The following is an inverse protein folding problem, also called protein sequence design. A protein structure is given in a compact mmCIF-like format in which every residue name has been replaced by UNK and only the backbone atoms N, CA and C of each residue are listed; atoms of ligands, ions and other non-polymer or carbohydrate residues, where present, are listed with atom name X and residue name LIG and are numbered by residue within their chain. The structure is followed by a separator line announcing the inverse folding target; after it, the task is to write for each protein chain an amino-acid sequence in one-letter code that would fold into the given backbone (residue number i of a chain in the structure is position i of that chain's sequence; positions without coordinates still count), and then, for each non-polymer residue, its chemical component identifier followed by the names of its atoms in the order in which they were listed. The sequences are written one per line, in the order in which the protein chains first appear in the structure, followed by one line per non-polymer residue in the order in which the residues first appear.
data_IF_113931902538
#
_entry.id   IF_113931902538
#
_cell.length_a   1.000
_cell.length_b   1.000
_cell.length_c   1.000
_cell.angle_alpha   90.00
_cell.angle_beta   90.00
_cell.angle_gamma   90.00
#
_symmetry.space_group_name_H-M   'P 1'
#
loop_
_entity.id
_entity.type
_entity.pdbx_description
1 polymer ?
2 non-polymer ?
3 water ?
#
# COMPACT_ATOMS: atom_id res chain seq x y z
N UNK A 1 6.27 -1.33 -19.41
CA UNK A 1 5.01 -0.78 -18.85
C UNK A 1 5.04 -0.94 -17.34
N UNK A 2 4.45 0.01 -16.63
CA UNK A 2 4.38 -0.10 -15.17
C UNK A 2 3.04 -0.53 -14.71
N UNK A 3 3.06 -1.34 -13.66
CA UNK A 3 1.86 -1.71 -12.97
C UNK A 3 1.31 -0.47 -12.27
N UNK A 4 0.03 -0.55 -11.89
CA UNK A 4 -0.69 0.55 -11.29
C UNK A 4 -1.32 0.11 -9.98
N UNK A 5 -1.33 0.99 -8.99
CA UNK A 5 -1.98 0.70 -7.73
C UNK A 5 -3.02 1.75 -7.36
N UNK A 6 -4.21 1.30 -6.99
CA UNK A 6 -5.23 2.15 -6.41
C UNK A 6 -5.39 1.87 -4.92
N UNK A 7 -5.66 2.94 -4.16
CA UNK A 7 -5.96 2.84 -2.74
C UNK A 7 -7.33 3.47 -2.47
N UNK A 8 -8.19 2.71 -1.82
CA UNK A 8 -9.40 3.25 -1.22
C UNK A 8 -9.17 3.30 0.27
N UNK A 9 -9.02 4.51 0.81
CA UNK A 9 -8.82 4.73 2.24
C UNK A 9 -10.18 4.93 2.88
N UNK A 10 -10.54 4.01 3.76
CA UNK A 10 -11.85 3.99 4.43
C UNK A 10 -11.71 4.38 5.88
N UNK A 11 -12.30 5.52 6.22
CA UNK A 11 -12.35 6.01 7.59
C UNK A 11 -13.57 5.37 8.22
N UNK A 12 -13.37 4.65 9.33
CA UNK A 12 -14.40 3.84 9.90
C UNK A 12 -14.60 4.14 11.37
N UNK A 13 -15.78 3.81 11.89
CA UNK A 13 -16.01 3.88 13.33
C UNK A 13 -14.97 3.08 14.09
N UNK A 14 -14.57 3.58 15.27
CA UNK A 14 -13.65 2.84 16.13
C UNK A 14 -14.18 1.42 16.34
N UNK A 15 -13.33 0.43 16.12
CA UNK A 15 -13.68 -0.97 16.35
C UNK A 15 -14.35 -1.71 15.20
N UNK A 16 -14.65 -1.04 14.10
CA UNK A 16 -15.35 -1.71 13.01
C UNK A 16 -14.44 -2.28 11.89
N UNK A 17 -13.13 -2.15 12.03
CA UNK A 17 -12.22 -2.63 10.98
C UNK A 17 -12.40 -4.13 10.67
N UNK A 18 -12.46 -4.97 11.70
CA UNK A 18 -12.58 -6.43 11.51
C UNK A 18 -13.85 -6.84 10.79
N UNK A 19 -15.02 -6.34 11.21
CA UNK A 19 -16.27 -6.73 10.55
C UNK A 19 -16.28 -6.23 9.11
N UNK A 20 -15.63 -5.10 8.86
CA UNK A 20 -15.57 -4.52 7.51
C UNK A 20 -14.65 -5.37 6.62
N UNK A 21 -13.47 -5.73 7.12
CA UNK A 21 -12.52 -6.60 6.38
C UNK A 21 -13.13 -7.97 6.12
N UNK A 22 -13.94 -8.47 7.07
CA UNK A 22 -14.62 -9.75 6.85
C UNK A 22 -15.52 -9.78 5.63
N UNK A 23 -16.08 -8.63 5.25
CA UNK A 23 -16.91 -8.53 4.05
C UNK A 23 -16.20 -8.89 2.74
N UNK A 24 -14.88 -8.75 2.70
CA UNK A 24 -14.09 -9.05 1.50
C UNK A 24 -13.85 -10.55 1.28
N UNK A 25 -14.05 -11.36 2.31
CA UNK A 25 -13.80 -12.81 2.16
C UNK A 25 -14.67 -13.40 1.06
N UNK A 26 -15.87 -12.85 0.90
CA UNK A 26 -16.82 -13.35 -0.08
C UNK A 26 -16.46 -12.75 -1.45
N UNK A 27 -15.86 -13.56 -2.34
CA UNK A 27 -15.49 -13.10 -3.69
C UNK A 27 -16.72 -12.83 -4.55
N UNK A 28 -16.70 -11.70 -5.25
CA UNK A 28 -17.84 -11.24 -6.00
C UNK A 28 -17.49 -10.87 -7.45
N UNK A 29 -16.48 -11.52 -8.00
CA UNK A 29 -16.17 -11.38 -9.44
C UNK A 29 -14.85 -10.70 -9.78
N UNK A 30 -14.19 -10.13 -8.76
CA UNK A 30 -12.84 -9.52 -8.98
C UNK A 30 -11.88 -10.49 -9.67
N UNK A 31 -12.07 -11.79 -9.40
CA UNK A 31 -11.20 -12.79 -9.96
C UNK A 31 -11.44 -13.03 -11.48
N UNK A 32 -12.44 -12.38 -12.05
CA UNK A 32 -12.74 -12.50 -13.47
C UNK A 32 -12.39 -11.24 -14.25
N UNK A 33 -11.80 -10.28 -13.56
CA UNK A 33 -11.58 -8.96 -14.15
C UNK A 33 -10.24 -8.87 -14.88
N UNK A 34 -10.26 -8.42 -16.14
CA UNK A 34 -9.08 -8.24 -16.96
C UNK A 34 -8.05 -7.27 -16.34
N UNK A 35 -6.79 -7.67 -16.26
CA UNK A 35 -5.75 -6.77 -15.78
C UNK A 35 -5.55 -6.72 -14.26
N UNK A 36 -6.49 -7.31 -13.51
CA UNK A 36 -6.37 -7.34 -12.05
C UNK A 36 -5.30 -8.35 -11.66
N UNK A 37 -4.44 -7.98 -10.70
CA UNK A 37 -3.38 -8.87 -10.28
C UNK A 37 -3.47 -9.29 -8.80
N UNK A 38 -3.52 -8.33 -7.88
CA UNK A 38 -3.71 -8.67 -6.46
C UNK A 38 -4.37 -7.56 -5.64
N UNK A 39 -4.78 -7.90 -4.42
CA UNK A 39 -5.40 -6.90 -3.57
C UNK A 39 -4.99 -7.19 -2.14
N UNK A 40 -4.81 -6.13 -1.35
CA UNK A 40 -4.61 -6.26 0.08
C UNK A 40 -5.67 -5.37 0.73
N UNK A 41 -6.28 -5.87 1.79
CA UNK A 41 -7.18 -5.04 2.59
C UNK A 41 -6.54 -4.96 3.97
N UNK A 42 -6.12 -3.75 4.37
CA UNK A 42 -5.30 -3.56 5.57
C UNK A 42 -6.06 -2.85 6.68
N UNK A 43 -5.73 -3.16 7.93
CA UNK A 43 -6.09 -2.31 9.05
C UNK A 43 -4.87 -1.51 9.50
N UNK A 44 -5.00 -0.20 9.64
CA UNK A 44 -3.87 0.61 10.08
C UNK A 44 -3.66 0.34 11.57
N UNK A 45 -2.42 0.06 11.95
CA UNK A 45 -2.11 -0.23 13.35
C UNK A 45 -1.91 1.04 14.15
N UNK A 46 -2.29 0.98 15.43
CA UNK A 46 -2.01 2.05 16.38
C UNK A 46 -2.90 3.27 16.21
N UNK A 47 -4.04 3.11 15.52
CA UNK A 47 -4.94 4.24 15.32
C UNK A 47 -5.62 4.56 16.64
N UNK A 48 -5.70 5.85 16.97
CA UNK A 48 -6.18 6.28 18.28
C UNK A 48 -7.65 6.75 18.26
N UNK A 49 -8.15 7.08 17.07
CA UNK A 49 -9.49 7.64 16.91
C UNK A 49 -10.34 6.67 16.09
N UNK A 50 -10.68 7.06 14.88
CA UNK A 50 -11.40 6.18 13.97
C UNK A 50 -10.50 4.99 13.52
N UNK A 51 -11.11 3.86 13.17
CA UNK A 51 -10.41 2.75 12.53
C UNK A 51 -10.14 3.17 11.09
N UNK A 52 -9.12 2.57 10.48
CA UNK A 52 -8.78 2.88 9.09
C UNK A 52 -8.50 1.59 8.34
N UNK A 53 -9.21 1.41 7.23
CA UNK A 53 -9.07 0.22 6.41
C UNK A 53 -8.77 0.73 5.01
N UNK A 54 -7.76 0.13 4.39
CA UNK A 54 -7.41 0.49 3.02
C UNK A 54 -7.60 -0.70 2.10
N UNK A 55 -8.24 -0.45 0.96
CA UNK A 55 -8.26 -1.44 -0.09
C UNK A 55 -7.19 -1.07 -1.10
N UNK A 56 -6.19 -1.94 -1.25
CA UNK A 56 -5.09 -1.72 -2.16
C UNK A 56 -5.27 -2.72 -3.29
N UNK A 57 -5.45 -2.20 -4.50
CA UNK A 57 -5.60 -3.08 -5.67
C UNK A 57 -4.45 -2.82 -6.63
N UNK A 58 -3.92 -3.90 -7.18
CA UNK A 58 -2.72 -3.87 -8.02
C UNK A 58 -3.14 -4.35 -9.39
N UNK A 59 -2.82 -3.53 -10.39
CA UNK A 59 -3.30 -3.69 -11.77
C UNK A 59 -2.18 -3.70 -12.77
N UNK A 60 -2.36 -4.44 -13.87
CA UNK A 60 -1.41 -4.41 -15.00
C UNK A 60 -1.26 -3.01 -15.60
N UNK A 61 -2.30 -2.19 -15.48
CA UNK A 61 -2.28 -0.83 -16.00
C UNK A 61 -3.38 0.00 -15.35
N UNK A 62 -3.20 1.32 -15.37
CA UNK A 62 -4.28 2.24 -14.99
C UNK A 62 -5.57 2.02 -15.79
N UNK A 63 -5.44 1.71 -17.08
CA UNK A 63 -6.62 1.42 -17.91
C UNK A 63 -7.46 0.25 -17.36
N UNK A 64 -6.79 -0.80 -16.87
CA UNK A 64 -7.46 -1.97 -16.28
C UNK A 64 -8.33 -1.56 -15.11
N UNK A 65 -7.77 -0.69 -14.27
CA UNK A 65 -8.49 -0.12 -13.11
C UNK A 65 -9.69 0.68 -13.59
N UNK A 66 -9.46 1.57 -14.57
CA UNK A 66 -10.54 2.40 -15.09
C UNK A 66 -11.74 1.58 -15.55
N UNK A 67 -11.46 0.53 -16.33
CA UNK A 67 -12.49 -0.36 -16.85
C UNK A 67 -13.22 -1.15 -15.76
N UNK A 68 -12.49 -1.54 -14.72
CA UNK A 68 -13.11 -2.27 -13.61
C UNK A 68 -14.24 -1.47 -13.00
N UNK A 69 -13.99 -0.18 -12.79
CA UNK A 69 -14.99 0.74 -12.26
C UNK A 69 -16.32 0.75 -13.03
N UNK A 70 -16.24 0.50 -14.34
CA UNK A 70 -17.43 0.46 -15.19
C UNK A 70 -18.08 -0.93 -15.36
N UNK A 71 -17.62 -1.92 -14.60
CA UNK A 71 -17.99 -3.32 -14.87
C UNK A 71 -19.21 -3.74 -14.06
N UNK A 72 -19.90 -4.78 -14.52
CA UNK A 72 -21.06 -5.29 -13.81
C UNK A 72 -20.67 -5.92 -12.46
N UNK A 73 -19.55 -6.63 -12.41
CA UNK A 73 -19.09 -7.21 -11.14
C UNK A 73 -18.72 -6.14 -10.10
N UNK A 74 -18.19 -5.00 -10.54
CA UNK A 74 -17.93 -3.90 -9.60
C UNK A 74 -19.26 -3.42 -8.99
N UNK A 75 -20.22 -3.14 -9.85
CA UNK A 75 -21.55 -2.70 -9.46
C UNK A 75 -22.23 -3.70 -8.53
N UNK A 76 -22.19 -4.99 -8.89
CA UNK A 76 -22.79 -6.04 -8.07
C UNK A 76 -22.12 -6.18 -6.71
N UNK A 77 -20.79 -6.13 -6.67
CA UNK A 77 -20.08 -6.31 -5.41
C UNK A 77 -20.35 -5.17 -4.44
N UNK A 78 -20.67 -3.99 -4.99
CA UNK A 78 -20.87 -2.80 -4.16
C UNK A 78 -22.32 -2.44 -3.93
N UNK A 79 -23.24 -3.29 -4.39
CA UNK A 79 -24.67 -2.93 -4.32
C UNK A 79 -25.16 -2.72 -2.88
N UNK A 80 -24.55 -3.39 -1.91
CA UNK A 80 -24.92 -3.21 -0.51
C UNK A 80 -23.88 -2.44 0.30
N UNK A 81 -22.96 -1.77 -0.40
CA UNK A 81 -21.95 -0.94 0.25
C UNK A 81 -22.49 0.49 0.40
N UNK A 82 -22.56 0.97 1.64
CA UNK A 82 -23.02 2.34 1.92
C UNK A 82 -22.05 3.09 2.82
N UNK A 83 -22.00 4.39 2.62
CA UNK A 83 -21.40 5.32 3.58
C UNK A 83 -22.46 5.68 4.64
N UNK A 84 -22.01 5.97 5.87
CA UNK A 84 -22.94 6.33 6.94
C UNK A 84 -23.82 7.52 6.59
N UNK A 85 -23.29 8.43 5.77
CA UNK A 85 -24.01 9.59 5.27
C UNK A 85 -25.10 9.27 4.23
N UNK A 86 -24.97 8.16 3.50
CA UNK A 86 -26.03 7.74 2.58
C UNK A 86 -27.39 7.64 3.28
N UNK A 87 -28.44 8.06 2.58
CA UNK A 87 -29.82 8.04 3.09
C UNK A 87 -30.24 6.76 3.79
N UNK A 88 -29.76 5.63 3.29
CA UNK A 88 -30.03 4.33 3.90
C UNK A 88 -28.76 3.75 4.55
N UNK A 89 -27.83 4.62 4.94
CA UNK A 89 -26.52 4.18 5.43
C UNK A 89 -26.24 4.34 6.91
N UNK A 90 -27.23 4.73 7.71
CA UNK A 90 -27.02 4.92 9.15
C UNK A 90 -26.27 3.76 9.85
N UNK A 91 -26.64 2.52 9.54
CA UNK A 91 -26.02 1.34 10.17
C UNK A 91 -24.58 1.07 9.72
N UNK A 92 -24.16 1.68 8.61
CA UNK A 92 -22.79 1.52 8.12
C UNK A 92 -21.76 2.19 9.02
N UNK A 93 -20.65 1.49 9.31
CA UNK A 93 -19.53 2.10 10.06
C UNK A 93 -18.56 2.83 9.15
N UNK A 94 -18.80 2.79 7.84
CA UNK A 94 -17.92 3.46 6.87
C UNK A 94 -18.28 4.95 6.78
N UNK A 95 -17.38 5.78 7.28
CA UNK A 95 -17.63 7.24 7.38
C UNK A 95 -17.25 8.01 6.10
N UNK A 96 -16.13 7.66 5.50
CA UNK A 96 -15.72 8.31 4.24
C UNK A 96 -14.84 7.38 3.44
N UNK A 97 -14.70 7.70 2.15
CA UNK A 97 -13.76 7.02 1.25
C UNK A 97 -12.89 8.07 0.55
N UNK A 98 -11.60 7.78 0.43
CA UNK A 98 -10.74 8.63 -0.37
C UNK A 98 -9.81 7.79 -1.27
N UNK A 99 -9.74 8.15 -2.56
CA UNK A 99 -8.98 7.41 -3.56
C UNK A 99 -7.58 8.02 -3.77
N UNK A 100 -6.57 7.15 -3.75
CA UNK A 100 -5.21 7.56 -4.06
C UNK A 100 -4.73 6.63 -5.16
N UNK A 101 -3.85 7.15 -6.02
CA UNK A 101 -3.39 6.42 -7.19
C UNK A 101 -1.89 6.47 -7.27
N UNK A 102 -1.31 5.36 -7.72
CA UNK A 102 0.14 5.17 -7.70
C UNK A 102 0.64 4.50 -8.96
N UNK A 103 1.81 4.91 -9.43
CA UNK A 103 2.55 4.12 -10.38
C UNK A 103 3.47 3.20 -9.56
N UNK A 104 3.45 1.90 -9.86
CA UNK A 104 4.39 0.97 -9.24
C UNK A 104 5.67 0.97 -10.07
N UNK A 105 6.73 1.54 -9.51
CA UNK A 105 7.98 1.69 -10.27
C UNK A 105 8.91 0.51 -10.07
N UNK A 106 8.70 -0.24 -8.99
CA UNK A 106 9.47 -1.44 -8.73
C UNK A 106 8.64 -2.42 -7.90
N UNK A 107 8.70 -3.69 -8.28
CA UNK A 107 8.07 -4.75 -7.47
C UNK A 107 8.97 -5.95 -7.41
N UNK A 108 8.98 -6.62 -6.27
CA UNK A 108 9.72 -7.85 -6.10
C UNK A 108 8.98 -8.78 -5.15
N UNK A 109 8.76 -10.01 -5.61
CA UNK A 109 8.09 -11.05 -4.83
C UNK A 109 9.02 -12.25 -4.67
N UNK A 110 9.29 -12.63 -3.42
CA UNK A 110 10.18 -13.74 -3.13
C UNK A 110 9.50 -15.04 -3.59
N UNK B 1 -1.98 -15.71 11.96
CA UNK B 1 -2.08 -16.06 10.52
C UNK B 1 -1.90 -14.84 9.60
N UNK B 2 -2.32 -13.67 10.06
CA UNK B 2 -2.28 -12.44 9.22
C UNK B 2 -0.89 -11.94 8.88
N UNK B 3 -0.72 -11.62 7.62
CA UNK B 3 0.46 -10.95 7.16
C UNK B 3 0.51 -9.52 7.69
N UNK B 4 1.65 -8.88 7.49
CA UNK B 4 1.94 -7.56 8.04
C UNK B 4 2.50 -6.71 6.92
N UNK B 5 2.15 -5.43 6.90
CA UNK B 5 2.69 -4.49 5.93
C UNK B 5 3.30 -3.28 6.59
N UNK B 6 4.51 -2.95 6.16
CA UNK B 6 5.19 -1.72 6.56
C UNK B 6 5.22 -0.76 5.39
N UNK B 7 5.02 0.52 5.69
CA UNK B 7 5.06 1.56 4.68
C UNK B 7 6.12 2.56 5.12
N UNK B 8 7.12 2.78 4.27
CA UNK B 8 8.04 3.91 4.41
C UNK B 8 7.55 4.97 3.43
N UNK B 9 7.07 6.08 3.98
CA UNK B 9 6.51 7.19 3.19
C UNK B 9 7.61 8.23 3.06
N UNK B 10 8.07 8.45 1.83
CA UNK B 10 9.16 9.37 1.62
C UNK B 10 8.69 10.60 0.87
N UNK B 11 8.93 11.75 1.47
CA UNK B 11 8.69 13.00 0.81
C UNK B 11 9.98 13.39 0.10
N UNK B 12 9.86 13.68 -1.20
CA UNK B 12 11.04 13.92 -2.06
C UNK B 12 10.96 15.26 -2.76
N UNK B 13 12.12 15.81 -3.14
CA UNK B 13 12.16 17.04 -3.93
C UNK B 13 11.44 16.78 -5.24
N UNK B 14 10.71 17.77 -5.73
CA UNK B 14 9.92 17.60 -6.96
C UNK B 14 10.83 17.07 -8.06
N UNK B 15 10.36 16.04 -8.77
CA UNK B 15 11.09 15.48 -9.90
C UNK B 15 12.08 14.37 -9.59
N UNK B 16 12.34 14.08 -8.32
CA UNK B 16 13.32 13.08 -7.96
C UNK B 16 12.78 11.66 -7.75
N UNK B 17 11.47 11.45 -7.89
CA UNK B 17 10.85 10.13 -7.69
C UNK B 17 11.46 9.04 -8.56
N UNK B 18 11.53 9.30 -9.86
CA UNK B 18 12.04 8.32 -10.80
C UNK B 18 13.48 7.88 -10.47
N UNK B 19 14.39 8.82 -10.22
CA UNK B 19 15.78 8.43 -9.95
C UNK B 19 15.87 7.72 -8.60
N UNK B 20 14.95 8.02 -7.69
CA UNK B 20 14.95 7.35 -6.38
C UNK B 20 14.52 5.88 -6.51
N UNK B 21 13.50 5.65 -7.32
CA UNK B 21 12.94 4.32 -7.50
C UNK B 21 13.95 3.42 -8.22
N UNK B 22 14.70 4.01 -9.15
CA UNK B 22 15.73 3.25 -9.89
C UNK B 22 16.81 2.68 -8.98
N UNK B 23 16.99 3.27 -7.81
CA UNK B 23 17.98 2.80 -6.83
C UNK B 23 17.65 1.43 -6.26
N UNK B 24 16.39 1.02 -6.37
CA UNK B 24 15.94 -0.26 -5.87
C UNK B 24 16.21 -1.44 -6.83
N UNK B 25 16.42 -1.15 -8.11
CA UNK B 25 16.48 -2.22 -9.13
C UNK B 25 17.34 -3.43 -8.83
N UNK B 26 18.55 -3.24 -8.33
CA UNK B 26 19.45 -4.38 -8.11
C UNK B 26 19.43 -4.83 -6.64
N UNK B 27 19.18 -6.10 -6.42
CA UNK B 27 18.90 -6.54 -5.05
C UNK B 27 20.16 -6.56 -4.20
N UNK B 28 19.96 -6.31 -2.90
CA UNK B 28 21.01 -6.29 -1.90
C UNK B 28 20.69 -7.22 -0.73
N UNK B 29 20.09 -8.38 -1.02
CA UNK B 29 19.99 -9.43 -0.02
C UNK B 29 18.61 -9.69 0.54
N UNK B 30 17.64 -8.90 0.13
CA UNK B 30 16.27 -9.07 0.65
C UNK B 30 15.71 -10.48 0.34
N UNK B 31 16.19 -11.08 -0.75
CA UNK B 31 15.72 -12.41 -1.14
C UNK B 31 16.12 -13.46 -0.11
N UNK B 32 17.09 -13.13 0.73
CA UNK B 32 17.60 -14.04 1.79
C UNK B 32 16.92 -13.91 3.14
N UNK B 33 16.00 -12.96 3.26
CA UNK B 33 15.46 -12.56 4.55
C UNK B 33 14.22 -13.38 4.98
N UNK B 34 14.30 -13.95 6.18
CA UNK B 34 13.23 -14.80 6.70
C UNK B 34 11.91 -14.01 6.81
N UNK B 35 10.81 -14.59 6.35
CA UNK B 35 9.51 -13.94 6.49
C UNK B 35 9.20 -12.80 5.51
N UNK B 36 10.19 -12.38 4.74
CA UNK B 36 9.90 -11.40 3.67
C UNK B 36 9.07 -12.05 2.58
N UNK B 37 8.03 -11.35 2.11
CA UNK B 37 7.19 -11.93 1.05
C UNK B 37 7.29 -11.14 -0.25
N UNK B 38 6.99 -9.85 -0.20
CA UNK B 38 7.08 -9.04 -1.42
C UNK B 38 7.15 -7.55 -1.10
N UNK B 39 7.44 -6.74 -2.13
CA UNK B 39 7.54 -5.31 -1.90
C UNK B 39 7.09 -4.54 -3.15
N UNK B 40 6.66 -3.30 -2.94
CA UNK B 40 6.27 -2.41 -4.05
C UNK B 40 6.93 -1.09 -3.74
N UNK B 41 7.40 -0.38 -4.77
CA UNK B 41 7.92 0.96 -4.57
C UNK B 41 7.13 1.84 -5.52
N UNK B 42 6.40 2.79 -4.96
CA UNK B 42 5.38 3.52 -5.74
C UNK B 42 5.70 4.98 -5.79
N UNK B 43 5.27 5.64 -6.88
CA UNK B 43 5.21 7.09 -6.94
C UNK B 43 3.72 7.46 -6.84
N UNK B 44 3.41 8.45 -6.02
CA UNK B 44 2.02 8.89 -5.86
C UNK B 44 1.67 9.79 -7.05
N UNK B 45 0.48 9.60 -7.60
CA UNK B 45 0.02 10.42 -8.71
C UNK B 45 -0.81 11.54 -8.08
N UNK B 46 -0.38 12.79 -8.21
CA UNK B 46 -1.04 13.93 -7.53
C UNK B 46 -0.50 15.23 -8.07
N UNK B 47 -1.01 16.36 -7.55
CA UNK B 47 -0.47 17.67 -7.92
C UNK B 47 0.17 18.36 -6.71
N UNK B 48 1.04 17.64 -6.00
CA UNK B 48 1.78 18.24 -4.89
C UNK B 48 3.07 18.86 -5.39
N UNK B 49 3.62 19.80 -4.62
CA UNK B 49 4.88 20.44 -5.00
C UNK B 49 6.10 19.63 -4.56
N UNK B 50 5.86 18.50 -3.89
CA UNK B 50 6.92 17.52 -3.60
C UNK B 50 6.47 16.19 -4.21
N UNK B 51 7.42 15.32 -4.55
CA UNK B 51 7.11 13.97 -5.00
C UNK B 51 6.88 13.10 -3.75
N UNK B 52 6.17 11.98 -3.91
CA UNK B 52 6.03 11.02 -2.84
C UNK B 52 6.32 9.63 -3.35
N UNK B 53 7.26 8.96 -2.69
CA UNK B 53 7.61 7.60 -3.03
C UNK B 53 7.39 6.79 -1.78
N UNK B 54 6.74 5.62 -1.92
CA UNK B 54 6.51 4.72 -0.78
C UNK B 54 7.22 3.38 -0.95
N UNK B 55 7.81 2.88 0.14
CA UNK B 55 8.28 1.50 0.12
C UNK B 55 7.28 0.68 0.90
N UNK B 56 6.55 -0.21 0.22
CA UNK B 56 5.65 -1.13 0.92
C UNK B 56 6.30 -2.49 0.99
N UNK B 57 6.51 -3.00 2.20
CA UNK B 57 7.05 -4.36 2.36
C UNK B 57 6.00 -5.25 3.05
N UNK B 58 5.87 -6.47 2.55
CA UNK B 58 4.81 -7.37 3.01
C UNK B 58 5.51 -8.55 3.65
N UNK B 59 5.11 -8.83 4.88
CA UNK B 59 5.81 -9.78 5.76
C UNK B 59 4.91 -10.85 6.29
N UNK B 60 5.47 -12.01 6.64
CA UNK B 60 4.63 -13.03 7.27
C UNK B 60 4.14 -12.59 8.66
N UNK B 61 4.90 -11.69 9.30
CA UNK B 61 4.53 -11.17 10.63
C UNK B 61 5.27 -9.87 10.89
N UNK B 62 4.81 -9.14 11.89
CA UNK B 62 5.52 -7.95 12.35
C UNK B 62 6.92 -8.30 12.90
N UNK B 63 7.02 -9.43 13.58
CA UNK B 63 8.30 -9.87 14.13
C UNK B 63 9.38 -10.06 13.04
N UNK B 64 8.99 -10.64 11.92
CA UNK B 64 9.95 -10.82 10.81
C UNK B 64 10.46 -9.49 10.28
N UNK B 65 9.56 -8.51 10.21
CA UNK B 65 9.92 -7.15 9.78
C UNK B 65 10.90 -6.54 10.79
N UNK B 66 10.60 -6.63 12.10
CA UNK B 66 11.57 -6.11 13.07
C UNK B 66 12.95 -6.78 13.00
N UNK B 67 12.98 -8.09 12.79
CA UNK B 67 14.28 -8.81 12.64
C UNK B 67 15.11 -8.30 11.50
N UNK B 68 14.44 -8.02 10.39
CA UNK B 68 15.08 -7.41 9.25
C UNK B 68 15.72 -6.07 9.59
N UNK B 69 14.99 -5.21 10.29
CA UNK B 69 15.49 -3.89 10.67
C UNK B 69 16.82 -4.01 11.43
N UNK B 70 16.90 -5.01 12.30
CA UNK B 70 18.08 -5.23 13.12
C UNK B 70 19.27 -5.88 12.35
N UNK B 71 19.04 -6.29 11.11
CA UNK B 71 19.96 -7.22 10.42
C UNK B 71 21.15 -6.54 9.75
N UNK B 72 22.21 -7.30 9.53
CA UNK B 72 23.38 -6.78 8.85
C UNK B 72 23.02 -6.49 7.39
N UNK B 73 22.16 -7.34 6.82
CA UNK B 73 21.69 -7.18 5.43
C UNK B 73 20.95 -5.86 5.23
N UNK B 74 20.07 -5.49 6.17
CA UNK B 74 19.44 -4.19 6.11
C UNK B 74 20.50 -3.09 6.16
N UNK B 75 21.39 -3.19 7.15
CA UNK B 75 22.41 -2.17 7.39
C UNK B 75 23.25 -1.98 6.13
N UNK B 76 23.70 -3.08 5.53
CA UNK B 76 24.51 -3.02 4.32
C UNK B 76 23.72 -2.39 3.16
N UNK B 77 22.46 -2.80 2.98
CA UNK B 77 21.67 -2.29 1.85
C UNK B 77 21.44 -0.77 1.95
N UNK B 78 21.51 -0.24 3.18
CA UNK B 78 21.21 1.17 3.43
C UNK B 78 22.43 2.02 3.71
N UNK B 79 23.62 1.48 3.44
CA UNK B 79 24.86 2.20 3.81
C UNK B 79 25.01 3.57 3.13
N UNK B 80 24.49 3.71 1.91
CA UNK B 80 24.54 4.99 1.20
C UNK B 80 23.20 5.73 1.18
N UNK B 81 22.25 5.28 2.00
CA UNK B 81 20.91 5.89 2.04
C UNK B 81 20.92 7.05 3.04
N UNK B 82 20.67 8.27 2.56
CA UNK B 82 20.64 9.44 3.44
C UNK B 82 19.38 10.27 3.25
N UNK B 83 18.98 10.96 4.31
CA UNK B 83 18.00 12.04 4.19
C UNK B 83 18.72 13.36 3.89
N UNK B 84 18.03 14.25 3.18
CA UNK B 84 18.53 15.61 2.95
C UNK B 84 18.94 16.26 4.28
N UNK B 85 18.21 15.94 5.34
CA UNK B 85 18.44 16.52 6.66
C UNK B 85 19.66 15.96 7.39
N UNK B 86 20.27 14.88 6.87
CA UNK B 86 21.48 14.32 7.51
C UNK B 86 22.67 15.22 7.26
N UNK B 87 23.64 15.19 8.18
CA UNK B 87 24.92 15.92 8.08
C UNK B 87 25.56 15.82 6.71
N UNK B 88 25.54 14.60 6.17
CA UNK B 88 26.17 14.28 4.89
C UNK B 88 25.13 13.91 3.83
N UNK B 89 23.92 14.44 3.98
CA UNK B 89 22.83 14.10 3.06
C UNK B 89 22.57 15.12 1.96
N UNK B 90 23.58 15.93 1.66
CA UNK B 90 23.44 17.05 0.71
C UNK B 90 22.92 16.63 -0.66
N UNK B 91 23.39 15.49 -1.15
CA UNK B 91 23.00 14.99 -2.47
C UNK B 91 21.65 14.27 -2.48
N UNK B 92 21.12 13.96 -1.31
CA UNK B 92 19.86 13.23 -1.22
C UNK B 92 18.67 14.12 -1.49
N UNK B 93 17.73 13.65 -2.35
CA UNK B 93 16.50 14.37 -2.59
C UNK B 93 15.38 13.91 -1.65
N UNK B 94 15.72 13.00 -0.74
CA UNK B 94 14.75 12.43 0.19
C UNK B 94 14.69 13.36 1.41
N UNK B 95 13.57 14.08 1.52
CA UNK B 95 13.39 15.11 2.55
C UNK B 95 13.01 14.56 3.92
N UNK B 96 12.25 13.46 3.93
CA UNK B 96 11.78 12.84 5.17
C UNK B 96 11.25 11.43 4.92
N UNK B 97 11.27 10.63 6.00
CA UNK B 97 10.72 9.29 6.04
C UNK B 97 9.76 9.17 7.22
N UNK B 98 8.60 8.57 6.97
CA UNK B 98 7.63 8.31 8.05
C UNK B 98 7.11 6.90 7.89
N UNK B 99 7.12 6.14 9.00
CA UNK B 99 6.75 4.73 8.96
C UNK B 99 5.31 4.54 9.37
N UNK B 100 4.57 3.76 8.59
CA UNK B 100 3.23 3.33 8.96
C UNK B 100 3.21 1.81 8.94
N UNK B 101 2.34 1.23 9.76
CA UNK B 101 2.27 -0.20 9.96
C UNK B 101 0.83 -0.69 9.87
N UNK B 102 0.66 -1.85 9.27
CA UNK B 102 -0.65 -2.40 8.97
C UNK B 102 -0.75 -3.89 9.23
N UNK B 103 -1.92 -4.32 9.71
CA UNK B 103 -2.33 -5.71 9.61
C UNK B 103 -2.92 -5.93 8.23
N UNK B 104 -2.54 -7.01 7.56
CA UNK B 104 -3.19 -7.40 6.31
C UNK B 104 -4.32 -8.37 6.67
N UNK B 105 -5.55 -7.86 6.65
CA UNK B 105 -6.70 -8.66 7.05
C UNK B 105 -7.22 -9.57 5.97
N UNK B 106 -6.99 -9.19 4.71
CA UNK B 106 -7.33 -10.02 3.58
C UNK B 106 -6.35 -9.78 2.43
N UNK B 107 -5.99 -10.85 1.73
CA UNK B 107 -5.15 -10.80 0.52
C UNK B 107 -5.66 -11.77 -0.49
N UNK B 108 -5.62 -11.36 -1.75
CA UNK B 108 -5.89 -12.28 -2.84
C UNK B 108 -4.96 -11.92 -3.99
N UNK B 109 -4.16 -12.89 -4.45
CA UNK B 109 -3.31 -12.73 -5.64
C UNK B 109 -3.81 -13.64 -6.73
N UNK B 110 -4.10 -13.06 -7.89
CA UNK B 110 -4.68 -13.81 -9.00
C UNK B 110 -3.62 -14.81 -9.50
X LIG C 1 -15.27 -4.90 -2.20
X LIG C 1 -12.25 -2.35 -5.01
X LIG C 1 -14.89 1.61 -3.97
X LIG C 1 -16.06 -0.73 0.14
X LIG C 1 -14.29 -4.60 -3.12
X LIG C 1 -13.48 -5.53 -3.87
X LIG C 1 -12.64 -4.80 -4.64
X LIG C 1 -12.91 -3.41 -4.40
X LIG C 1 -11.59 -5.36 -5.63
X LIG C 1 -13.61 -7.07 -3.84
X LIG C 1 -14.78 -7.28 -4.81
X LIG C 1 -15.05 -8.72 -5.23
X LIG C 1 -15.40 -8.93 -6.41
X LIG C 1 -14.97 -9.62 -4.36
X LIG C 1 -12.76 -1.06 -5.05
X LIG C 1 -12.36 -0.04 -5.98
X LIG C 1 -13.10 1.06 -5.71
X LIG C 1 -13.97 0.76 -4.59
X LIG C 1 -11.28 -0.25 -7.07
X LIG C 1 -13.03 2.41 -6.42
X LIG C 1 -11.85 2.94 -6.73
X LIG C 1 -15.37 1.37 -2.69
X LIG C 1 -15.97 2.33 -1.77
X LIG C 1 -16.28 1.66 -0.63
X LIG C 1 -15.91 0.28 -0.79
X LIG C 1 -16.21 3.83 -2.03
X LIG C 1 -16.93 2.24 0.64
X LIG C 1 -17.92 3.14 0.57
X LIG C 1 -16.03 -2.07 -0.10
X LIG C 1 -16.46 -3.10 0.82
X LIG C 1 -16.20 -4.41 0.09
X LIG C 1 -15.66 -4.05 -1.20
X LIG C 1 -17.03 -2.97 2.25
X LIG C 1 -16.48 -5.83 0.62
X LIG C 1 -17.65 -6.46 -0.14
X LIG C 1 -19.02 -6.02 0.34
X LIG C 1 -19.12 -5.26 1.33
X LIG C 1 -20.01 -6.46 -0.31
X LIG C 1 -13.93 -3.32 -3.48
X LIG C 1 -13.77 -0.55 -4.24
X LIG C 1 -15.35 0.13 -2.05
X LIG C 1 -15.56 -2.66 -1.27
X LIG C 1 -14.71 -1.63 -2.79
X LIG D 1 16.24 -0.40 -0.23
X LIG D 1 13.10 -1.77 3.20
X LIG D 1 14.06 2.36 5.54
X LIG D 1 15.43 4.16 1.22
X LIG D 1 15.35 -1.16 0.51
X LIG D 1 14.93 -2.51 0.25
X LIG D 1 14.08 -2.90 1.20
X LIG D 1 13.91 -1.78 2.10
X LIG D 1 13.37 -4.26 1.33
X LIG D 1 15.46 -3.37 -0.90
X LIG D 1 16.74 -3.96 -0.28
X LIG D 1 17.38 -5.05 -1.10
X LIG D 1 17.31 -4.99 -2.35
X LIG D 1 17.95 -6.01 -0.49
X LIG D 1 13.12 -0.80 4.20
X LIG D 1 12.49 -0.91 5.50
X LIG D 1 12.75 0.24 6.15
X LIG D 1 13.56 1.08 5.29
X LIG D 1 11.67 -2.13 5.97
X LIG D 1 12.31 0.64 7.59
X LIG D 1 11.05 0.45 8.02
X LIG D 1 14.43 3.27 4.55
X LIG D 1 14.56 4.71 4.66
X LIG D 1 14.93 5.20 3.46
X LIG D 1 15.04 4.08 2.54
X LIG D 1 14.29 5.51 5.97
X LIG D 1 15.21 6.67 3.01
X LIG D 1 15.67 7.62 3.84
X LIG D 1 15.85 3.12 0.41
X LIG D 1 16.48 3.25 -0.88
X LIG D 1 16.74 1.81 -1.33
X LIG D 1 16.24 0.98 -0.26
X LIG D 1 16.81 4.55 -1.63
X LIG D 1 17.41 1.34 -2.64
X LIG D 1 18.82 0.83 -2.34
X LIG D 1 19.89 1.88 -2.15
X LIG D 1 19.65 3.09 -2.37
X LIG D 1 21.04 1.51 -1.77
X LIG D 1 14.72 -0.74 1.66
X LIG D 1 13.78 0.40 4.12
X LIG D 1 14.76 2.93 3.24
X LIG D 1 15.72 1.78 0.72
X LIG D 1 14.81 1.07 2.45
#
# INVERSE_FOLDING_TARGET
AHMFMAENRLQLQKGSAEETIERFYNRQGIETIEGFQQMFVTKTLNTEDTDEVKILTIWESEDSFNNYLNSDVFKEAHKNVRLKSDDDGQQSPILSNKVFKYDIGYHYQK
AHMFMAENRLQLQKGSAEETIERFYNRQGIETIEGFQQMFVTKTLNTEDTDEVKILTIWESEDSFNNYLNSDVFKEAHKNVRLKSDDDGQQSPILSNKVFKYDIGYHYQK
HEM CHA CHB CHC CHD C1A C2A C3A C4A CMA CAA CBA CGA O1A O2A C1B C2B C3B C4B CMB CAB CBB C1C C2C C3C C4C CMC CAC CBC C1D C2D C3D C4D CMD CAD CBD CGD O1D O2D NA NB NC ND FE
HEM CHA CHB CHC CHD C1A C2A C3A C4A CMA CAA CBA CGA O1A O2A C1B C2B C3B C4B CMB CAB CBB C1C C2C C3C C4C CMC CAC CBC C1D C2D C3D C4D CMD CAD CBD CGD O1D O2D NA NB NC ND FE
#
